data_IF_755084384209
#
_entry.id   IF_755084384209
#
_cell.length_a   1.000
_cell.length_b   1.000
_cell.length_c   1.000
_cell.angle_alpha   90.00
_cell.angle_beta   90.00
_cell.angle_gamma   90.00
#
_symmetry.space_group_name_H-M   'P 1'
#
loop_
_entity.id
_entity.type
_entity.pdbx_description
1 polymer ?
#
# COMPACT_ATOMS: atom_id res chain seq x y z
N UNK A 1 6.84 14.46 -16.64
CA UNK A 1 6.15 14.55 -15.31
C UNK A 1 5.73 13.28 -14.66
N UNK A 2 6.57 13.08 -13.67
CA UNK A 2 6.39 11.74 -12.72
C UNK A 2 4.49 11.69 -12.77
N UNK A 3 4.03 10.59 -12.70
CA UNK A 3 2.94 10.33 -12.20
C UNK A 3 3.15 10.19 -10.28
N UNK A 4 3.85 9.76 -9.91
CA UNK A 4 4.27 9.57 -8.50
C UNK A 4 4.04 10.78 -7.56
N UNK A 5 2.79 10.92 -7.06
CA UNK A 5 2.82 11.82 -5.82
C UNK A 5 3.33 11.91 -4.34
N UNK A 6 3.94 12.56 -3.71
CA UNK A 6 4.08 12.30 -2.47
C UNK A 6 3.97 13.49 -1.62
N UNK A 7 3.22 13.21 -0.32
CA UNK A 7 2.56 14.17 0.64
C UNK A 7 2.61 14.30 1.90
N UNK A 8 3.33 15.20 2.45
CA UNK A 8 3.51 15.32 3.34
C UNK A 8 2.68 16.46 4.73
N UNK A 9 2.33 16.39 5.72
CA UNK A 9 1.91 16.84 6.25
C UNK A 9 1.63 16.91 8.11
N UNK A 10 1.21 17.64 8.66
CA UNK A 10 0.77 17.03 10.15
C UNK A 10 -0.35 16.14 10.24
N UNK A 11 -1.04 15.64 9.35
CA UNK A 11 -2.46 14.96 9.43
C UNK A 11 -1.47 13.37 9.08
N UNK A 12 -0.69 13.51 8.34
CA UNK A 12 -0.13 12.36 8.04
C UNK A 12 1.19 12.03 8.89
N UNK A 13 1.62 12.84 9.54
CA UNK A 13 2.27 12.61 10.94
C UNK A 13 1.37 11.62 12.04
N UNK A 14 0.53 12.11 12.36
CA UNK A 14 -0.05 11.61 13.32
C UNK A 14 -0.80 10.25 13.08
N UNK A 15 -1.34 10.00 11.49
CA UNK A 15 -1.24 9.20 10.55
C UNK A 15 0.05 7.89 11.41
N UNK A 16 1.37 8.25 11.43
CA UNK A 16 2.47 7.25 11.14
C UNK A 16 2.48 7.09 12.41
N UNK A 17 2.33 7.91 13.40
CA UNK A 17 2.31 7.35 14.99
C UNK A 17 1.08 6.58 15.54
N UNK A 18 0.32 6.74 14.78
CA UNK A 18 -0.96 5.75 15.18
C UNK A 18 -0.79 4.88 14.69
N UNK A 19 -0.12 3.79 13.31
CA UNK A 19 0.36 2.75 12.96
C UNK A 19 1.46 2.55 13.49
N UNK A 20 2.26 3.11 13.94
CA UNK A 20 3.36 2.27 14.92
C UNK A 20 2.60 2.12 16.32
N UNK A 21 2.21 2.73 17.07
CA UNK A 21 1.42 2.49 18.35
C UNK A 21 0.36 1.55 17.94
N UNK A 22 -0.15 1.32 16.94
CA UNK A 22 -1.42 0.14 16.42
C UNK A 22 -0.52 -1.38 16.62
N UNK A 23 0.49 -1.01 15.58
CA UNK A 23 0.96 -2.20 15.56
C UNK A 23 2.23 -3.34 16.15
N UNK A 24 2.72 -1.92 17.29
CA UNK A 24 3.51 -2.59 18.62
C UNK A 24 2.02 -3.25 19.68
N UNK A 25 0.94 -2.33 20.10
CA UNK A 25 0.15 -3.43 20.70
C UNK A 25 -0.47 -4.66 20.20
N UNK A 26 -0.25 -4.58 19.02
CA UNK A 26 -1.27 -5.86 18.57
C UNK A 26 -0.67 -6.77 17.94
N UNK A 27 0.27 -7.64 18.61
CA UNK A 27 1.15 -9.00 18.45
C UNK A 27 0.20 -9.94 17.82
N UNK A 28 -0.70 -10.05 18.67
CA UNK A 28 -1.93 -11.19 18.11
C UNK A 28 -2.37 -10.77 16.87
N UNK A 29 -2.53 -9.56 15.93
CA UNK A 29 -3.35 -9.95 14.33
C UNK A 29 -1.97 -9.67 13.50
N UNK A 30 -0.51 -10.09 14.01
CA UNK A 30 0.40 -10.32 13.28
C UNK A 30 0.34 -11.38 12.63
N UNK A 31 1.06 -11.34 11.16
CA UNK A 31 1.69 -12.74 10.33
C UNK A 31 2.30 -12.53 9.66
N UNK A 32 2.77 -13.36 8.92
CA UNK A 32 3.91 -13.43 7.93
C UNK A 32 3.34 -12.73 6.88
N UNK A 33 4.39 -12.10 6.28
CA UNK A 33 3.99 -11.30 4.89
C UNK A 33 3.58 -11.88 3.68
N UNK A 34 2.79 -11.81 3.14
CA UNK A 34 2.71 -12.92 1.67
C UNK A 34 3.26 -11.84 0.37
N UNK A 35 3.35 -12.18 -0.49
CA UNK A 35 3.40 -12.14 -1.88
C UNK A 35 2.80 -12.76 -2.89
N UNK A 36 1.84 -12.48 -3.49
CA UNK A 36 1.38 -13.27 -4.48
C UNK A 36 2.53 -13.51 -5.82
N UNK A 37 2.22 -14.66 -6.66
CA UNK A 37 2.94 -14.74 -7.61
C UNK A 37 4.47 -15.41 -7.67
N UNK A 38 4.31 -16.34 -6.91
CA UNK A 38 5.41 -17.80 -6.81
C UNK A 38 6.79 -17.40 -6.57
N UNK A 39 7.42 -17.56 -5.75
CA UNK A 39 8.86 -17.91 -5.58
C UNK A 39 10.20 -17.24 -6.18
N UNK A 40 9.98 -16.22 -7.37
CA UNK A 40 10.89 -15.61 -7.66
C UNK A 40 11.44 -14.99 -6.49
N UNK A 41 12.92 -15.03 -5.97
CA UNK A 41 13.42 -14.49 -5.38
C UNK A 41 13.97 -13.04 -5.56
N UNK A 42 14.69 -11.94 -4.93
CA UNK A 42 15.38 -10.65 -5.36
C UNK A 42 16.42 -11.14 -6.19
N UNK A 43 17.03 -9.99 -6.64
CA UNK A 43 18.00 -9.85 -7.45
C UNK A 43 19.69 -10.50 -6.55
N UNK A 44 18.84 -10.73 -5.19
CA UNK A 44 20.20 -11.39 -4.34
C UNK A 44 19.99 -12.62 -3.95
N UNK A 45 18.80 -13.32 -4.46
CA UNK A 45 19.08 -14.68 -4.55
C UNK A 45 18.51 -15.05 -3.15
N UNK A 46 17.59 -13.88 -2.24
CA UNK A 46 16.67 -13.94 -1.23
C UNK A 46 15.27 -13.92 -1.38
N UNK A 47 13.94 -14.71 -0.21
CA UNK A 47 12.90 -14.37 -1.44
C UNK A 47 12.10 -13.05 -0.81
N UNK A 48 11.83 -12.87 -1.79
CA UNK A 48 10.99 -11.33 -3.04
C UNK A 48 10.56 -11.17 -1.97
N UNK A 49 9.89 -11.28 -1.06
CA UNK A 49 8.98 -10.54 0.28
C UNK A 49 9.62 -11.26 1.81
N UNK A 50 9.79 -10.47 2.46
CA UNK A 50 10.45 -10.69 4.22
C UNK A 50 9.76 -9.48 5.16
N UNK A 51 8.63 -9.65 5.66
CA UNK A 51 7.86 -8.82 6.34
C UNK A 51 6.53 -9.51 7.48
N UNK A 52 6.83 -9.27 8.48
CA UNK A 52 5.04 -8.86 9.50
C UNK A 52 4.22 -8.33 9.28
N UNK A 53 2.99 -8.43 8.71
CA UNK A 53 1.98 -7.79 7.81
C UNK A 53 0.79 -7.93 9.04
N UNK A 54 0.36 -6.79 8.90
CA UNK A 54 -1.72 -6.79 10.10
C UNK A 54 -2.61 -6.54 8.50
N UNK A 55 -3.09 -7.72 8.16
CA UNK A 55 -4.10 -6.99 7.30
C UNK A 55 -4.99 -6.18 7.93
N UNK A 56 -5.96 -4.59 7.66
CA UNK A 56 -7.03 -4.41 7.93
C UNK A 56 -7.71 -4.25 6.93
N UNK A 57 -9.17 -4.82 7.26
CA UNK A 57 -10.34 -5.15 6.67
C UNK A 57 -11.48 -3.42 7.28
N UNK A 58 -11.66 -2.80 6.39
CA UNK A 58 -12.74 -1.37 7.02
C UNK A 58 -13.73 -2.06 7.23
N UNK A 59 -14.46 -3.37 6.58
CA UNK A 59 -15.48 -3.24 6.60
C UNK A 59 -15.80 -4.39 7.21
N UNK A 60 -14.60 -4.96 8.31
CA UNK A 60 -14.94 -5.46 9.66
C UNK A 60 -15.42 -4.71 10.58
N UNK A 61 -16.18 -4.81 11.46
CA UNK A 61 -16.48 -3.83 12.70
C UNK A 61 -16.43 -4.44 13.71
N UNK A 62 -15.93 -6.11 13.91
CA UNK A 62 -15.65 -6.47 15.14
C UNK A 62 -14.71 -6.15 16.19
N UNK A 63 -13.55 -5.43 15.94
CA UNK A 63 -12.51 -5.01 16.62
C UNK A 63 -12.57 -3.11 16.08
N UNK A 64 -12.79 -2.79 17.36
CA UNK A 64 -13.61 -1.26 17.02
C UNK A 64 -11.70 -0.24 16.60
N UNK A 65 -10.79 -0.66 17.78
CA UNK A 65 -9.41 -0.06 17.63
C UNK A 65 -8.73 -0.44 15.90
N UNK A 66 -9.34 -1.35 15.75
CA UNK A 66 -8.85 -1.78 13.70
C UNK A 66 -9.43 -1.32 13.32
N UNK A 67 -10.76 -1.00 13.23
CA UNK A 67 -12.20 -0.42 12.66
C UNK A 67 -11.72 1.05 12.82
N UNK A 68 -11.44 1.99 13.99
CA UNK A 68 -11.33 3.12 14.07
C UNK A 68 -10.03 3.40 13.32
N UNK A 69 -8.80 2.57 13.53
CA UNK A 69 -7.34 3.24 12.52
C UNK A 69 -7.56 3.20 11.42
N UNK A 70 -8.34 1.82 10.90
CA UNK A 70 -8.50 1.72 9.17
C UNK A 70 -9.40 2.74 8.95
N UNK A 71 -10.34 3.39 9.09
CA UNK A 71 -11.23 4.47 9.06
C UNK A 71 -10.37 5.86 8.61
N UNK A 72 -9.33 6.16 9.85
CA UNK A 72 -8.47 7.16 10.12
C UNK A 72 -7.64 7.46 8.60
N UNK A 73 -6.90 6.10 8.43
CA UNK A 73 -5.70 5.81 7.93
C UNK A 73 -6.94 6.33 5.99
N UNK A 74 -7.74 5.41 5.51
CA UNK A 74 -8.93 5.87 4.40
C UNK A 74 -9.24 7.08 4.59
N UNK A 75 -9.14 7.87 4.83
CA UNK A 75 -9.86 9.49 4.79
C UNK A 75 -8.50 9.70 4.96
N UNK A 76 -7.20 9.93 4.97
CA UNK A 76 -6.35 10.62 4.93
C UNK A 76 -5.57 10.21 3.30
N UNK A 77 -5.86 8.66 2.59
CA UNK A 77 -5.73 8.50 1.85
C UNK A 77 -6.61 9.04 0.81
N UNK A 78 -7.55 9.31 1.49
CA UNK A 78 -8.70 10.31 0.11
C UNK A 78 -8.46 11.37 0.07
N UNK A 79 -8.13 12.18 1.11
CA UNK A 79 -7.28 13.81 1.13
C UNK A 79 -6.48 13.74 0.12
N UNK A 80 -5.15 12.55 0.05
CA UNK A 80 -4.47 12.44 -0.41
C UNK A 80 -4.74 12.21 -1.99
N UNK A 81 -5.70 11.23 -2.56
CA UNK A 81 -5.89 11.31 -3.76
C UNK A 81 -6.26 12.43 -4.27
N UNK A 82 -7.39 13.05 -3.59
CA UNK A 82 -8.17 14.11 -4.41
C UNK A 82 -6.76 15.31 -4.34
N UNK A 83 -5.40 15.33 -3.59
CA UNK A 83 -4.30 15.92 -4.24
C UNK A 83 -3.97 15.85 -5.46
N UNK A 84 -3.49 14.74 -5.44
CA UNK A 84 -3.25 13.82 -6.78
C UNK A 84 -3.81 14.00 -8.05
N UNK A 85 -5.06 13.90 -7.83
CA UNK A 85 -6.07 14.23 -8.85
C UNK A 85 -6.28 15.53 -9.41
N UNK A 86 -6.07 16.75 -8.41
CA UNK A 86 -5.88 18.00 -9.19
C UNK A 86 -4.24 18.18 -9.20
N UNK A 87 -3.50 17.69 -9.08
CA UNK A 87 -2.27 17.78 -9.66
C UNK A 87 -2.22 17.24 -11.16
N UNK A 88 -3.61 16.15 -11.81
CA UNK A 88 -3.19 15.61 -12.76
C UNK A 88 -4.21 15.23 -13.14
N UNK A 89 -5.14 16.56 -13.98
CA UNK A 89 -6.26 17.17 -14.22
C UNK A 89 -6.75 15.96 -16.02
N UNK A 90 -5.40 15.74 -16.78
CA UNK A 90 -5.93 14.53 -17.81
C UNK A 90 -5.94 13.24 -17.35
N UNK A 91 -5.79 13.39 -16.22
CA UNK A 91 -6.14 11.50 -15.64
C UNK A 91 -7.96 11.60 -15.94
N UNK A 92 -8.24 12.49 -15.07
CA UNK A 92 -10.09 12.23 -14.80
C UNK A 92 -10.54 12.40 -16.61
N UNK A 93 -10.05 12.75 -17.27
CA UNK A 93 -10.84 12.42 -18.70
C UNK A 93 -10.44 10.94 -19.20
N UNK A 94 -9.51 10.28 -18.88
CA UNK A 94 -9.55 8.85 -18.67
C UNK A 94 -10.14 7.86 -18.08
N UNK A 95 -10.42 8.69 -16.01
CA UNK A 95 -10.86 7.79 -15.59
C UNK A 95 -11.56 8.74 -14.47
N UNK A 96 -13.11 8.99 -14.79
CA UNK A 96 -13.67 9.58 -13.72
C UNK A 96 -13.20 9.82 -12.20
N UNK A 97 -13.60 10.69 -11.32
CA UNK A 97 -13.11 10.34 -9.75
C UNK A 97 -14.17 9.62 -9.21
N UNK A 98 -15.58 9.36 -9.58
CA UNK A 98 -16.26 9.06 -9.31
C UNK A 98 -16.47 7.19 -9.40
N UNK A 99 -15.62 6.87 -10.27
CA UNK A 99 -15.47 5.67 -10.36
C UNK A 99 -13.81 4.80 -10.03
N UNK A 100 -13.38 5.92 -8.97
CA UNK A 100 -12.41 4.98 -8.18
C UNK A 100 -12.54 5.34 -6.85
N UNK A 101 -12.17 4.42 -5.90
CA UNK A 101 -12.55 4.20 -4.53
C UNK A 101 -11.46 4.02 -4.00
N UNK A 102 -10.93 3.85 -2.27
CA UNK A 102 -10.12 3.58 -2.08
C UNK A 102 -9.88 2.02 -1.29
N UNK A 103 -9.54 0.88 -1.90
CA UNK A 103 -9.77 -0.07 -1.26
C UNK A 103 -9.61 -0.47 -0.06
N UNK A 104 -11.09 -0.53 0.62
CA UNK A 104 -11.20 -1.07 2.12
C UNK A 104 -10.45 -2.35 2.93
N UNK A 105 -9.90 -3.56 2.61
CA UNK A 105 -8.45 -3.84 2.19
C UNK A 105 -7.32 -3.57 2.67
N UNK A 106 -6.17 -3.37 3.74
CA UNK A 106 -4.63 -3.09 2.74
C UNK A 106 -3.89 -3.12 4.24
N UNK A 107 -2.99 -3.22 4.11
CA UNK A 107 -1.65 -3.73 5.30
C UNK A 107 -1.48 -2.73 5.66
N UNK A 108 -0.77 -3.02 7.37
CA UNK A 108 0.39 -2.50 7.72
C UNK A 108 1.33 -3.63 7.61
N UNK A 109 3.06 -3.03 7.40
CA UNK A 109 3.55 -3.91 7.06
C UNK A 109 4.93 -3.45 7.93
N UNK A 110 5.71 -4.34 8.68
CA UNK A 110 6.53 -3.93 9.02
C UNK A 110 7.87 -4.62 8.52
N UNK A 111 9.43 -4.51 8.51
CA UNK A 111 10.37 -4.85 7.62
C UNK A 111 11.34 -4.57 8.89
N UNK A 112 12.16 -6.32 9.14
CA UNK A 112 12.92 -5.83 10.21
C UNK A 112 14.43 -5.34 9.77
N UNK A 113 15.41 -5.41 10.13
CA UNK A 113 16.84 -5.26 9.83
C UNK A 113 17.30 -6.25 8.76
N UNK A 114 17.24 -5.89 7.35
CA UNK A 114 17.70 -7.07 6.44
C UNK A 114 16.87 -8.02 5.76
N UNK A 115 15.12 -6.83 6.31
CA UNK A 115 14.10 -7.58 5.18
C UNK A 115 13.91 -6.37 4.31
N UNK A 116 12.94 -6.89 3.42
CA UNK A 116 12.31 -6.15 2.42
C UNK A 116 10.85 -7.03 1.73
N UNK A 117 10.71 -5.73 0.53
CA UNK A 117 10.06 -6.61 -1.01
C UNK A 117 11.26 -5.94 -1.81
N UNK A 118 12.10 -7.04 -2.09
CA UNK A 118 13.10 -7.43 -3.14
C UNK A 118 13.07 -7.50 -4.10
N UNK A 119 11.75 -7.68 -4.37
CA UNK A 119 11.54 -7.84 -6.19
C UNK A 119 10.85 -6.67 -6.85
N UNK A 120 11.17 -6.42 -8.39
CA UNK A 120 10.56 -6.01 -8.99
C UNK A 120 9.28 -6.33 -9.63
N UNK A 121 8.13 -5.73 -9.27
CA UNK A 121 6.60 -5.88 -9.75
C UNK A 121 6.27 -4.68 -9.50
N UNK A 122 5.18 -4.88 -10.77
CA UNK A 122 3.80 -3.84 -10.22
C UNK A 122 3.14 -4.45 -9.22
N UNK A 123 1.74 -3.82 -9.20
CA UNK A 123 0.15 -4.47 -8.18
C UNK A 123 -0.50 -4.66 -8.58
N UNK A 124 -0.52 -5.61 -10.19
CA UNK A 124 -1.15 -6.31 -10.94
C UNK A 124 -1.29 -7.50 -10.59
N UNK A 125 -1.92 -8.48 -10.64
CA UNK A 125 -1.96 -9.74 -10.41
C UNK A 125 -1.65 -10.32 -12.21
N UNK A 126 -0.47 -11.05 -12.78
CA UNK A 126 -0.82 -10.92 -13.98
C UNK A 126 -0.26 -12.41 -13.88
N UNK A 127 -0.72 -12.87 -13.41
CA UNK A 127 -0.62 -14.69 -13.31
C UNK A 127 -1.25 -15.45 -14.43
N UNK A 128 -1.02 -16.59 -14.99
CA UNK A 128 -2.31 -16.93 -15.89
C UNK A 128 -3.36 -17.26 -15.44
N UNK A 129 -3.05 -17.52 -14.27
CA UNK A 129 -4.70 -18.30 -13.56
C UNK A 129 -5.62 -17.09 -13.20
N UNK A 130 -5.30 -15.91 -13.04
CA UNK A 130 -5.66 -14.59 -12.32
C UNK A 130 -7.11 -14.61 -12.73
N UNK A 131 -7.90 -14.88 -11.91
CA UNK A 131 -9.51 -14.77 -12.14
C UNK A 131 -9.86 -13.54 -11.99
N UNK A 132 -9.31 -13.17 -11.43
CA UNK A 132 -9.87 -11.35 -10.71
C UNK A 132 -9.84 -10.22 -12.08
N UNK A 133 -10.83 -9.81 -12.23
CA UNK A 133 -9.95 -8.25 -13.07
C UNK A 133 -9.14 -7.40 -12.71
N UNK A 134 -8.31 -6.64 -12.96
CA UNK A 134 -7.69 -5.76 -12.82
C UNK A 134 -8.31 -4.62 -12.40
N UNK A 135 -8.19 -4.40 -11.41
CA UNK A 135 -9.38 -2.99 -10.53
C UNK A 135 -8.61 -1.75 -9.91
N UNK A 136 -7.09 -2.47 -10.05
CA UNK A 136 -5.96 -1.30 -8.97
C UNK A 136 -5.22 -0.36 -9.50
N UNK A 137 -5.81 0.63 -9.85
CA UNK A 137 -5.75 1.89 -10.95
C UNK A 137 -4.50 2.81 -10.06
N UNK A 138 -3.87 2.80 -9.02
CA UNK A 138 -3.29 3.50 -7.98
C UNK A 138 -2.61 2.70 -6.93
N UNK A 139 -1.64 2.82 -6.70
CA UNK A 139 -1.33 2.17 -5.16
C UNK A 139 -0.67 3.60 -4.37
N UNK A 140 -0.58 3.09 -3.23
CA UNK A 140 -0.39 3.86 -2.02
C UNK A 140 0.51 3.31 -0.85
N UNK A 141 1.85 4.12 -0.38
CA UNK A 141 2.19 3.87 0.80
C UNK A 141 2.45 4.71 1.61
N UNK A 142 1.68 5.02 3.07
CA UNK A 142 2.10 5.58 3.98
C UNK A 142 3.16 5.37 4.81
N UNK A 143 4.47 6.21 5.00
CA UNK A 143 5.80 5.76 5.67
C UNK A 143 5.24 6.09 7.28
N UNK A 144 5.27 4.97 8.37
CA UNK A 144 5.54 5.26 9.35
C UNK A 144 6.30 5.40 10.26
N UNK A 145 7.39 5.55 9.87
CA UNK A 145 8.70 5.92 10.17
C UNK A 145 9.90 6.43 9.01
N UNK A 146 10.87 7.36 9.92
CA UNK A 146 12.18 8.32 8.75
C UNK A 146 12.99 6.83 9.25
N UNK A 147 13.89 6.33 7.99
CA UNK A 147 15.19 5.72 7.75
C UNK A 147 16.02 5.92 6.69
N UNK A 148 17.24 6.15 6.66
CA UNK A 148 18.03 7.09 5.65
C UNK A 148 18.29 5.54 4.52
N UNK A 149 18.26 4.51 4.57
CA UNK A 149 18.32 3.75 3.86
C UNK A 149 16.73 2.98 3.59
N UNK A 150 15.96 3.28 2.82
CA UNK A 150 14.72 2.54 2.71
C UNK A 150 14.06 2.82 1.48
N UNK A 151 12.59 3.15 2.08
CA UNK A 151 12.02 3.61 0.63
C UNK A 151 11.53 2.77 -0.29
N UNK A 152 10.73 3.40 -1.38
CA UNK A 152 10.97 2.64 -2.60
C UNK A 152 11.40 3.37 -3.94
N UNK A 153 11.87 2.10 -4.84
CA UNK A 153 12.70 2.61 -6.09
C UNK A 153 11.56 2.44 -7.31
N UNK A 154 11.63 2.92 -8.46
CA UNK A 154 10.88 2.94 -9.61
C UNK A 154 11.79 3.28 -10.31
N UNK A 155 11.39 1.64 -11.15
CA UNK A 155 13.16 1.22 -12.51
C UNK A 155 12.50 2.57 -13.57
N UNK A 156 11.81 2.29 -14.03
CA UNK A 156 10.69 3.12 -15.51
C UNK A 156 11.25 4.80 -14.98
N UNK A 157 11.19 5.02 -13.97
CA UNK A 157 10.86 6.79 -13.36
C UNK A 157 12.70 6.95 -13.01
N UNK A 158 13.75 6.16 -12.52
CA UNK A 158 14.46 6.19 -12.22
C UNK A 158 14.15 6.98 -11.19
N UNK A 159 13.65 7.10 -10.11
CA UNK A 159 13.11 7.57 -9.36
C UNK A 159 12.65 7.09 -7.25
N UNK A 160 13.43 7.34 -6.47
CA UNK A 160 13.22 6.94 -5.36
C UNK A 160 12.66 7.66 -4.08
N UNK A 161 11.47 7.50 -3.80
CA UNK A 161 10.94 7.85 -2.65
C UNK A 161 11.15 7.77 -1.58
N UNK A 162 11.55 8.38 -0.25
CA UNK A 162 12.61 8.24 0.47
C UNK A 162 11.46 8.02 1.48
N UNK A 163 11.77 7.17 2.68
CA UNK A 163 11.42 6.97 3.63
C UNK A 163 11.07 8.27 4.90
N UNK A 164 10.09 8.76 4.76
CA UNK A 164 10.50 9.46 6.12
C UNK A 164 8.83 9.60 6.38
N UNK A 165 8.82 9.61 7.94
CA UNK A 165 7.91 9.83 8.76
C UNK A 165 6.72 10.45 8.03
N UNK A 166 5.73 9.74 8.00
CA UNK A 166 4.25 10.76 7.61
C UNK A 166 4.55 11.38 6.18
N UNK A 167 5.24 10.76 5.74
CA UNK A 167 4.93 10.77 3.65
C UNK A 167 4.37 10.04 3.38
N UNK A 168 2.99 10.28 2.86
CA UNK A 168 2.47 9.40 1.40
C UNK A 168 2.40 9.42 0.19
N UNK A 169 3.11 8.06 -0.48
CA UNK A 169 2.92 8.31 -2.04
C UNK A 169 2.05 7.50 -2.40
N UNK A 170 1.51 8.13 -3.45
CA UNK A 170 0.67 7.71 -4.69
C UNK A 170 0.62 7.49 -6.03
N UNK A 171 1.09 6.64 -6.44
CA UNK A 171 1.57 6.13 -7.87
C UNK A 171 0.60 5.04 -8.52
N UNK A 172 0.33 4.78 -9.62
CA UNK A 172 0.30 3.66 -10.66
C UNK A 172 0.17 2.41 -10.45
N UNK A 173 -0.14 1.88 -10.30
CA UNK A 173 -0.51 0.21 -10.13
C UNK A 173 -0.14 -0.65 -10.79
N UNK A 174 0.19 -0.15 -12.56
CA UNK A 174 0.42 -1.11 -13.32
C UNK A 174 1.70 -0.72 -13.70
N UNK A 175 2.15 -1.70 -14.62
CA UNK A 175 3.38 -2.08 -15.51
C UNK A 175 4.16 -0.95 -16.11
N UNK A 176 3.81 0.02 -16.11
CA UNK A 176 4.52 1.62 -16.11
C UNK A 176 5.24 2.24 -15.25
N UNK A 177 4.64 1.64 -13.47
CA UNK A 177 5.64 2.15 -12.46
C UNK A 177 6.03 0.59 -11.75
N UNK A 178 6.97 -0.30 -12.14
CA UNK A 178 7.48 -1.29 -11.62
C UNK A 178 8.72 -0.94 -10.47
N UNK A 179 7.90 -1.60 -9.20
CA UNK A 179 9.29 -0.84 -8.23
C UNK A 179 9.68 -2.10 -7.24
N UNK A 180 9.90 -1.48 -6.43
CA UNK A 180 10.76 -2.70 -5.01
C UNK A 180 10.91 -1.50 -3.64
N UNK A 181 10.89 -2.43 -2.72
CA UNK A 181 11.42 -1.76 -1.42
C UNK A 181 12.40 -1.80 -1.48
N UNK A 182 13.34 -1.12 -0.92
CA UNK A 182 14.78 -0.60 -0.63
C UNK A 182 15.05 -1.07 0.13
N UNK A 183 15.85 -2.35 0.76
CA UNK A 183 16.27 -3.05 2.67
C UNK A 183 16.99 -1.86 2.96
N UNK A 184 16.66 -1.99 4.67
CA UNK A 184 17.53 -1.06 5.41
C UNK A 184 18.04 -2.34 6.13
N UNK A 185 19.68 -2.51 6.24
CA UNK A 185 20.24 -3.34 7.00
C UNK A 185 20.59 -3.23 8.61
N UNK A 186 20.11 -1.94 8.81
CA UNK A 186 20.33 -1.24 10.23
C UNK A 186 19.01 -1.08 10.76
N UNK A 187 17.67 -0.15 10.19
CA UNK A 187 16.44 0.03 10.77
C UNK A 187 15.62 -0.81 10.76
N UNK A 188 14.77 -0.85 11.55
CA UNK A 188 13.09 -1.56 11.17
C UNK A 188 12.33 -0.51 10.31
N UNK A 189 11.54 -0.59 9.33
CA UNK A 189 10.98 0.04 8.10
C UNK A 189 9.10 -0.40 8.22
N UNK A 190 8.62 0.38 8.80
CA UNK A 190 7.09 0.44 8.99
C UNK A 190 6.00 1.07 8.18
N UNK A 191 5.15 0.58 7.50
CA UNK A 191 4.50 1.35 6.63
C UNK A 191 2.78 0.95 6.60
N UNK A 192 1.85 2.05 6.00
CA UNK A 192 0.96 1.29 5.81
C UNK A 192 0.86 0.99 4.04
N UNK A 193 0.16 0.23 3.73
CA UNK A 193 -0.06 0.37 2.15
C UNK A 193 -1.60 -0.27 1.87
N UNK A 194 -1.43 0.30 0.39
CA UNK A 194 -2.80 -0.44 -0.24
C UNK A 194 -3.45 0.12 -1.67
N UNK A 195 -4.56 0.23 -1.94
CA UNK A 195 -4.75 0.82 -3.32
C UNK A 195 -5.80 1.36 -3.51
N UNK A 196 -6.17 1.98 -4.61
CA UNK A 196 -7.28 2.81 -5.21
C UNK A 196 -7.74 2.26 -6.63
N UNK A 197 -9.12 1.53 -6.10
CA UNK A 197 -9.52 1.09 -7.44
C UNK A 197 -10.54 1.26 -7.92
N UNK A 198 -10.59 0.69 -9.57
CA UNK A 198 -11.69 1.53 -10.33
C UNK A 198 -13.37 0.48 -9.89
N UNK A 199 -14.42 0.95 -9.55
CA UNK A 199 -15.20 0.06 -10.03
C UNK A 199 -16.10 1.10 -8.78
N UNK A 200 -17.06 0.12 -7.99
CA UNK A 200 -17.57 0.89 -6.90
C UNK A 200 -17.91 0.09 -5.62
N UNK A 201 -17.37 0.67 -4.72
CA UNK A 201 -17.14 0.31 -2.88
C UNK A 201 -17.85 -0.91 -2.85
N UNK A 202 -19.77 -0.76 -3.21
CA UNK A 202 -20.70 -1.37 -2.74
C UNK A 202 -20.58 -2.84 -3.58
N UNK A 203 -20.14 -2.79 -4.81
CA UNK A 203 -19.68 -4.19 -5.25
C UNK A 203 -18.53 -4.99 -4.79
N UNK A 204 -17.16 -4.07 -3.92
CA UNK A 204 -16.83 -4.56 -3.73
C UNK A 204 -16.68 -5.61 -2.48
N UNK A 205 -17.44 -4.81 -1.45
CA UNK A 205 -18.27 -5.51 -0.55
C UNK A 205 -18.68 -6.47 -0.22
N UNK A 206 -19.63 -7.06 -1.34
CA UNK A 206 -20.28 -7.94 -1.43
C UNK A 206 -19.49 -9.03 -2.07
N UNK A 207 -18.31 -8.49 -2.85
CA UNK A 207 -17.84 -10.12 -3.04
C UNK A 207 -16.99 -10.33 -1.80
N UNK A 208 -16.36 -9.83 -0.92
CA UNK A 208 -15.58 -9.73 0.62
C UNK A 208 -16.35 -10.48 1.10
N UNK A 209 -17.77 -10.53 1.00
CA UNK A 209 -18.47 -11.51 2.07
C UNK A 209 -19.32 -12.40 1.45
N UNK A 210 -18.94 -12.55 0.20
CA UNK A 210 -19.71 -13.78 -0.75
C UNK A 210 -18.55 -14.65 -0.72
N UNK A 211 -17.08 -14.48 -0.92
CA UNK A 211 -16.17 -15.49 -0.73
C UNK A 211 -15.46 -15.52 0.45
N UNK A 212 -16.19 -15.58 1.24
CA UNK A 212 -16.07 -16.50 2.49
C UNK A 212 -17.07 -17.74 3.06
N UNK A 213 -17.90 -17.88 1.72
CA UNK A 213 -18.66 -19.27 1.38
C UNK A 213 -18.26 -19.90 0.57
N UNK A 214 -17.42 -20.33 0.23
CA UNK A 214 -16.37 -21.27 -0.93
C UNK A 214 -15.17 -22.21 -0.75
#
# INVERSE_FOLDING_TARGET
>A
MRLIGEYHDSGYLALADAVMAFFDRRPDLQRPGVAFGGGAGGDDGLPGKVSTDISLVWLDRSDAEAHALADAILRGVSVGLKRWLAERPRFLECCPERSLFVCPLFNLQRYAPGEGFRRWHCDWSLEPDATEPQRRVLAWILYANSLPEGGTEFHWQEHHVEAEKGKLAIFPAGLSHIHRGRVSHTHSKTIATGWINAGRLEDYGARLQGGASA
#
